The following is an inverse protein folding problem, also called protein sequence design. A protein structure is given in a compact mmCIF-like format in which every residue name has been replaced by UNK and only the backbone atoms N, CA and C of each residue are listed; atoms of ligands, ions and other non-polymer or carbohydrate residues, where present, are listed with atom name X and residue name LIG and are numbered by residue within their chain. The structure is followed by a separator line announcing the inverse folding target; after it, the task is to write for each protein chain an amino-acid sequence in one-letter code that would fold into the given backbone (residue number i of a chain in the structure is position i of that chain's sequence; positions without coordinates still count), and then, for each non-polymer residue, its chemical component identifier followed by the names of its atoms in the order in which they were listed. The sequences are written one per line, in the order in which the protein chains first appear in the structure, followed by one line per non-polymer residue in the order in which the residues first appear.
data_IF_649815051550
#
_entry.id   IF_649815051550
#
_cell.length_a   1.000
_cell.length_b   1.000
_cell.length_c   1.000
_cell.angle_alpha   90.00
_cell.angle_beta   90.00
_cell.angle_gamma   90.00
#
_symmetry.space_group_name_H-M   'P 1'
#
loop_
_entity.id
_entity.type
_entity.pdbx_description
1 polymer ?
#
# COMPACT_ATOMS: atom_id res chain seq x y z
N UNK A 1 21.07 -66.11 -33.36
CA UNK A 1 20.69 -64.89 -33.92
C UNK A 1 19.54 -64.74 -32.90
N UNK A 2 20.19 -63.50 -32.33
CA UNK A 2 19.30 -62.87 -31.31
C UNK A 2 18.41 -62.32 -31.67
N UNK A 3 17.25 -62.22 -30.77
CA UNK A 3 15.70 -61.28 -31.31
C UNK A 3 16.32 -60.04 -31.01
N UNK A 4 15.92 -59.19 -31.75
CA UNK A 4 15.50 -57.59 -31.47
C UNK A 4 14.33 -57.43 -30.69
N UNK A 5 14.52 -57.11 -29.84
CA UNK A 5 13.69 -56.10 -28.61
C UNK A 5 13.72 -54.65 -29.62
N UNK A 6 12.59 -54.67 -30.03
CA UNK A 6 11.23 -53.61 -30.05
C UNK A 6 11.03 -53.00 -28.74
N UNK A 7 10.88 -51.43 -28.70
CA UNK A 7 10.96 -50.70 -27.31
C UNK A 7 9.31 -50.45 -27.71
N UNK A 8 8.22 -51.23 -26.56
CA UNK A 8 6.89 -50.89 -26.50
C UNK A 8 7.02 -49.47 -26.12
N UNK A 9 5.70 -48.67 -27.26
CA UNK A 9 5.56 -46.80 -26.91
C UNK A 9 4.54 -47.08 -25.93
N UNK A 10 5.28 -45.63 -25.08
CA UNK A 10 4.57 -45.04 -24.10
C UNK A 10 3.34 -44.47 -23.99
N UNK A 11 2.29 -44.51 -23.39
CA UNK A 11 0.87 -44.20 -23.55
C UNK A 11 1.05 -42.67 -23.36
N UNK A 12 0.60 -42.07 -24.55
CA UNK A 12 0.73 -40.60 -24.54
C UNK A 12 -0.36 -40.49 -24.05
N UNK A 13 -0.53 -39.58 -22.46
CA UNK A 13 -1.72 -39.36 -21.59
C UNK A 13 -2.70 -38.25 -22.75
N UNK A 14 -3.66 -38.86 -23.43
CA UNK A 14 -4.55 -37.97 -23.74
C UNK A 14 -5.62 -37.09 -22.88
N UNK A 15 -4.87 -35.79 -22.31
CA UNK A 15 -5.72 -34.86 -21.71
C UNK A 15 -6.21 -34.28 -22.29
N UNK A 16 -7.64 -33.74 -22.62
CA UNK A 16 -7.86 -32.89 -23.67
C UNK A 16 -7.43 -31.37 -23.30
N UNK A 17 -6.50 -31.42 -24.58
CA UNK A 17 -6.19 -29.14 -23.76
C UNK A 17 -7.64 -28.45 -24.21
N UNK A 18 -7.23 -27.73 -22.90
CA UNK A 18 -8.70 -26.92 -23.29
C UNK A 18 -8.89 -26.08 -24.80
N UNK A 19 -9.74 -26.43 -24.89
CA UNK A 19 -9.80 -24.46 -26.40
C UNK A 19 -9.84 -23.12 -25.36
N UNK A 20 -8.87 -22.57 -25.76
CA UNK A 20 -8.51 -21.04 -25.47
C UNK A 20 -9.12 -20.56 -26.24
N UNK A 21 -10.08 -19.59 -26.01
CA UNK A 21 -10.37 -18.83 -26.71
C UNK A 21 -9.97 -17.33 -26.58
N UNK A 22 -9.32 -16.47 -25.23
CA UNK A 22 -9.16 -15.26 -25.24
C UNK A 22 -8.25 -15.51 -24.32
N UNK A 23 -7.48 -14.22 -24.20
CA UNK A 23 -6.31 -13.98 -23.42
C UNK A 23 -7.02 -14.42 -21.55
N UNK A 24 -8.12 -13.99 -20.93
CA UNK A 24 -8.49 -14.71 -19.63
C UNK A 24 -8.52 -16.15 -19.61
N UNK A 25 -9.13 -16.56 -20.84
CA UNK A 25 -9.06 -18.24 -20.48
C UNK A 25 -7.54 -19.10 -20.10
N UNK A 26 -6.78 -18.40 -21.31
CA UNK A 26 -4.87 -18.35 -21.10
C UNK A 26 -4.36 -18.20 -20.14
N UNK A 27 -4.65 -17.04 -18.77
CA UNK A 27 -4.11 -16.80 -17.64
C UNK A 27 -4.52 -17.86 -17.06
N UNK A 28 -6.26 -18.07 -17.00
CA UNK A 28 -6.86 -18.92 -15.73
C UNK A 28 -5.73 -20.29 -16.03
N UNK A 29 -6.09 -20.98 -17.19
CA UNK A 29 -5.20 -22.05 -17.54
C UNK A 29 -4.14 -22.48 -16.98
N UNK A 30 -2.73 -20.95 -17.01
CA UNK A 30 -1.63 -21.10 -16.38
C UNK A 30 -1.63 -20.58 -15.33
N UNK A 31 -2.28 -20.05 -14.59
CA UNK A 31 -2.77 -19.93 -12.96
C UNK A 31 -2.63 -21.40 -12.43
N UNK A 32 -3.83 -22.08 -13.44
CA UNK A 32 -4.05 -23.51 -12.14
C UNK A 32 -2.56 -24.35 -12.70
N UNK A 33 -2.07 -24.44 -13.94
CA UNK A 33 -0.99 -25.29 -13.88
C UNK A 33 0.20 -24.70 -12.99
N UNK A 34 0.56 -23.38 -12.40
CA UNK A 34 1.09 -23.34 -11.37
C UNK A 34 0.83 -23.74 -10.41
N UNK A 35 -0.27 -23.58 -9.92
CA UNK A 35 -0.88 -24.35 -8.16
C UNK A 35 -0.70 -25.14 -8.43
N UNK A 36 -1.27 -26.05 -9.67
CA UNK A 36 -0.96 -27.30 -9.35
C UNK A 36 0.53 -27.65 -9.17
N UNK A 37 1.35 -27.83 -10.07
CA UNK A 37 2.91 -27.83 -9.58
C UNK A 37 3.17 -27.21 -8.74
N UNK A 38 3.31 -26.64 -8.13
CA UNK A 38 3.52 -25.89 -6.53
C UNK A 38 2.73 -27.08 -5.59
N UNK A 39 1.50 -27.28 -5.60
CA UNK A 39 1.30 -28.56 -5.07
C UNK A 39 1.78 -29.77 -4.53
N UNK A 40 2.38 -30.31 -6.36
CA UNK A 40 2.89 -31.95 -6.97
C UNK A 40 4.20 -31.44 -6.59
N UNK A 41 4.81 -30.24 -6.10
CA UNK A 41 6.19 -29.94 -5.98
C UNK A 41 7.43 -29.77 -7.39
N UNK A 42 7.09 -30.00 -8.21
CA UNK A 42 7.28 -29.28 -9.65
C UNK A 42 7.79 -28.59 -10.82
N UNK A 43 7.47 -27.42 -9.49
CA UNK A 43 7.50 -26.06 -10.29
C UNK A 43 8.47 -25.90 -11.43
N UNK A 44 9.74 -26.56 -10.83
CA UNK A 44 11.01 -25.96 -11.47
C UNK A 44 11.28 -27.10 -13.00
N UNK A 45 9.52 -27.49 -13.63
CA UNK A 45 9.44 -28.50 -14.37
C UNK A 45 8.59 -27.91 -15.42
N UNK A 46 7.81 -26.50 -14.87
CA UNK A 46 7.45 -25.79 -16.16
C UNK A 46 8.29 -24.58 -16.78
N UNK A 47 7.76 -25.01 -18.41
CA UNK A 47 8.63 -23.85 -19.18
C UNK A 47 7.16 -23.01 -19.64
N UNK A 48 7.30 -21.62 -18.93
CA UNK A 48 6.72 -20.37 -19.76
C UNK A 48 6.33 -20.45 -21.39
N UNK A 49 7.57 -20.47 -21.83
CA UNK A 49 7.52 -20.63 -23.28
C UNK A 49 6.49 -21.54 -23.92
N UNK A 50 6.19 -22.78 -23.60
CA UNK A 50 4.98 -23.89 -23.86
C UNK A 50 3.70 -23.56 -22.86
N UNK A 51 3.72 -23.19 -22.21
CA UNK A 51 2.46 -22.62 -21.29
C UNK A 51 2.16 -21.39 -22.11
N UNK A 52 3.12 -20.51 -22.61
CA UNK A 52 2.10 -19.59 -23.71
C UNK A 52 2.29 -19.98 -24.83
N UNK A 53 2.81 -20.68 -25.26
CA UNK A 53 2.49 -21.52 -27.22
C UNK A 53 1.25 -20.83 -27.82
N UNK A 54 0.24 -20.75 -27.45
CA UNK A 54 -0.98 -20.57 -27.72
C UNK A 54 -1.62 -19.25 -27.28
N UNK A 55 -0.36 -18.58 -26.89
CA UNK A 55 -0.31 -16.68 -26.92
C UNK A 55 -0.70 -16.06 -28.57
N UNK A 56 -1.55 -14.94 -28.50
CA UNK A 56 -0.98 -14.29 -29.60
C UNK A 56 -0.34 -13.97 -30.17
N UNK A 57 0.58 -13.65 -31.15
CA UNK A 57 1.88 -13.27 -31.31
C UNK A 57 2.57 -12.19 -31.28
N UNK A 58 1.18 -10.89 -30.72
CA UNK A 58 1.71 -9.75 -30.11
C UNK A 58 1.90 -9.59 -28.27
N UNK A 59 0.98 -10.83 -28.06
CA UNK A 59 1.27 -11.26 -26.52
C UNK A 59 2.10 -12.18 -26.06
N UNK A 60 2.59 -12.92 -26.65
CA UNK A 60 3.19 -13.89 -26.23
C UNK A 60 4.28 -13.97 -24.76
N UNK A 61 5.13 -12.63 -25.84
CA UNK A 61 6.39 -12.22 -25.04
C UNK A 61 5.93 -11.88 -23.57
N UNK A 62 4.44 -10.95 -23.47
CA UNK A 62 4.01 -10.75 -22.07
C UNK A 62 3.63 -12.25 -21.44
N UNK A 63 2.83 -12.89 -21.76
CA UNK A 63 2.81 -13.67 -21.39
C UNK A 63 3.97 -14.63 -20.90
N UNK A 64 4.94 -14.81 -21.41
CA UNK A 64 5.96 -15.54 -21.01
C UNK A 64 6.65 -14.57 -19.94
N UNK A 65 6.93 -13.47 -19.55
CA UNK A 65 7.45 -12.75 -18.88
C UNK A 65 6.71 -12.94 -17.61
N UNK A 66 5.33 -12.79 -17.73
CA UNK A 66 4.16 -13.05 -16.46
C UNK A 66 4.05 -14.19 -15.91
N UNK A 67 4.35 -15.05 -16.86
CA UNK A 67 4.19 -16.88 -16.17
C UNK A 67 5.55 -17.35 -15.48
N UNK A 68 6.84 -16.47 -16.08
CA UNK A 68 8.19 -16.77 -15.72
C UNK A 68 8.54 -16.18 -14.03
N UNK A 69 7.25 -14.52 -13.72
CA UNK A 69 7.23 -13.77 -12.58
C UNK A 69 6.48 -14.84 -11.77
N UNK A 70 5.39 -15.21 -11.95
CA UNK A 70 4.37 -16.42 -11.38
C UNK A 70 5.24 -17.87 -10.73
N UNK A 71 6.18 -17.99 -11.70
CA UNK A 71 6.87 -19.51 -11.12
C UNK A 71 7.92 -19.02 -9.68
N UNK A 72 8.32 -18.09 -10.08
CA UNK A 72 9.34 -17.44 -9.51
C UNK A 72 8.95 -17.12 -8.22
N UNK A 73 7.73 -16.52 -8.23
CA UNK A 73 7.22 -16.44 -7.02
C UNK A 73 6.66 -17.63 -5.86
N UNK A 74 5.48 -18.31 -6.85
CA UNK A 74 5.66 -19.75 -6.19
C UNK A 74 6.51 -20.24 -5.55
N UNK A 75 7.96 -20.74 -6.41
CA UNK A 75 9.33 -21.36 -6.09
C UNK A 75 9.77 -20.98 -4.83
N UNK A 76 9.52 -19.41 -4.00
CA UNK A 76 10.36 -18.59 -3.06
C UNK A 76 9.14 -19.06 -2.20
N UNK A 77 7.60 -18.89 -2.27
CA UNK A 77 6.58 -19.77 -1.54
C UNK A 77 7.31 -20.77 -0.67
N UNK A 78 7.66 -21.89 -1.26
CA UNK A 78 8.27 -23.36 -1.34
C UNK A 78 9.24 -23.80 -0.83
N UNK A 79 10.14 -22.62 -0.63
CA UNK A 79 11.63 -22.79 -0.64
C UNK A 79 11.60 -22.45 1.41
N UNK A 80 10.66 -21.64 1.32
CA UNK A 80 10.36 -21.03 2.86
C UNK A 80 9.52 -21.84 3.81
N UNK A 81 9.28 -22.86 3.80
CA UNK A 81 8.41 -23.94 4.74
C UNK A 81 9.44 -24.29 4.86
N UNK A 82 9.38 -25.35 6.66
CA UNK A 82 10.14 -25.17 7.44
C UNK A 82 9.51 -26.99 7.53
N UNK A 83 10.93 -27.53 7.09
CA UNK A 83 10.28 -28.90 6.78
C UNK A 83 9.92 -29.54 8.54
N UNK A 84 9.83 -29.13 9.21
CA UNK A 84 9.88 -29.55 10.83
C UNK A 84 9.02 -28.71 11.51
N UNK A 85 7.98 -29.78 11.96
CA UNK A 85 6.97 -28.98 13.18
C UNK A 85 7.72 -29.17 14.58
N UNK A 86 7.98 -28.30 15.06
CA UNK A 86 8.66 -28.82 16.51
C UNK A 86 7.23 -28.39 17.10
N UNK A 87 6.86 -29.39 18.47
CA UNK A 87 5.62 -29.41 18.98
C UNK A 87 5.51 -28.30 19.84
N UNK A 88 4.37 -27.29 20.06
CA UNK A 88 3.89 -26.04 20.81
C UNK A 88 4.62 -26.26 22.33
N UNK A 89 5.28 -24.91 22.37
CA UNK A 89 5.96 -24.42 23.66
C UNK A 89 5.43 -23.10 23.06
N UNK A 90 4.75 -22.76 24.29
CA UNK A 90 4.31 -21.27 24.80
C UNK A 90 5.43 -19.92 24.51
N UNK A 91 5.04 -19.58 23.37
CA UNK A 91 5.43 -18.17 23.52
C UNK A 91 5.01 -17.61 24.16
N UNK A 92 5.41 -16.90 25.14
CA UNK A 92 4.98 -16.07 26.15
C UNK A 92 6.07 -14.72 25.84
N UNK A 93 5.84 -13.73 25.35
CA UNK A 93 6.59 -12.35 25.73
C UNK A 93 6.74 -11.18 24.29
N UNK A 94 5.58 -10.66 23.93
CA UNK A 94 5.62 -9.44 23.48
C UNK A 94 7.28 -8.70 23.97
N UNK A 95 7.82 -8.52 23.62
CA UNK A 95 8.96 -7.41 24.18
C UNK A 95 8.49 -6.11 23.81
N UNK A 96 7.97 -5.25 24.65
CA UNK A 96 7.66 -3.95 24.81
C UNK A 96 8.67 -3.13 23.99
N UNK A 97 8.82 -1.92 23.66
CA UNK A 97 9.62 -0.77 22.97
C UNK A 97 10.82 -0.48 24.30
N UNK A 98 10.77 -1.04 25.21
CA UNK A 98 12.32 -0.81 26.15
C UNK A 98 13.15 -1.65 25.48
N UNK A 99 13.21 -2.24 24.55
CA UNK A 99 14.77 -3.09 24.62
C UNK A 99 15.60 -2.59 23.18
N UNK A 100 15.35 -1.07 23.18
CA UNK A 100 16.28 0.04 22.11
C UNK A 100 17.09 0.54 23.08
N UNK A 101 17.22 0.41 24.33
CA UNK A 101 18.64 0.73 24.76
C UNK A 101 19.49 -0.10 25.33
N UNK A 102 19.76 -1.26 24.69
CA UNK A 102 20.98 -1.80 24.87
C UNK A 102 22.05 -0.95 24.26
N UNK A 103 23.25 -0.83 24.90
CA UNK A 103 24.37 -0.44 24.94
C UNK A 103 25.46 -0.94 23.41
N UNK A 104 24.66 -2.29 22.97
CA UNK A 104 25.04 -2.62 21.46
C UNK A 104 24.23 -3.05 20.85
N UNK A 105 23.44 -2.13 19.92
CA UNK A 105 22.49 -2.37 19.14
C UNK A 105 22.74 -3.21 17.72
N UNK A 106 23.96 -3.09 17.51
CA UNK A 106 25.08 -3.47 16.58
C UNK A 106 25.47 -5.23 16.94
N UNK A 107 24.70 -5.81 18.83
CA UNK A 107 25.61 -6.96 18.49
C UNK A 107 25.18 -8.22 18.32
N UNK A 108 23.93 -8.00 17.79
CA UNK A 108 23.73 -9.34 16.51
C UNK A 108 23.98 -9.54 14.90
N UNK A 109 24.59 -8.54 14.40
CA UNK A 109 24.88 -8.37 13.48
C UNK A 109 26.21 -9.30 12.82
N UNK A 110 25.77 -9.84 11.73
CA UNK A 110 27.33 -10.57 11.14
C UNK A 110 28.43 -9.60 10.85
N UNK A 111 29.30 -9.63 11.01
CA UNK A 111 30.95 -9.10 11.22
C UNK A 111 31.10 -8.29 10.20
N UNK A 112 30.92 -8.28 8.83
CA UNK A 112 30.94 -8.44 7.72
C UNK A 112 30.12 -7.04 7.81
N UNK A 113 28.51 -6.92 8.12
CA UNK A 113 27.78 -5.86 8.36
C UNK A 113 27.78 -4.69 9.20
N UNK A 114 28.79 -4.95 10.50
CA UNK A 114 28.51 -4.04 11.83
C UNK A 114 29.34 -2.96 11.41
N UNK A 115 30.54 -2.68 10.90
CA UNK A 115 30.52 -1.08 10.88
C UNK A 115 29.77 -0.39 10.28
N UNK A 116 29.00 -0.61 8.98
CA UNK A 116 27.79 -0.53 8.06
C UNK A 116 26.89 0.16 9.76
N UNK A 117 26.33 -1.44 10.13
CA UNK A 117 25.78 -0.86 11.61
C UNK A 117 25.83 0.46 12.82
N UNK A 118 26.63 0.09 12.76
CA UNK A 118 27.87 1.64 13.57
C UNK A 118 27.73 2.63 12.84
N UNK A 119 28.29 2.91 12.00
CA UNK A 119 28.07 4.04 10.90
C UNK A 119 26.73 4.36 10.95
N UNK A 120 25.59 3.53 10.63
CA UNK A 120 24.17 4.47 10.25
C UNK A 120 23.58 4.69 12.06
N UNK A 121 23.93 3.71 12.85
CA UNK A 121 23.62 4.16 14.82
C UNK A 121 24.15 5.90 14.60
N UNK A 122 25.95 6.18 14.11
CA UNK A 122 26.15 7.27 14.59
C UNK A 122 25.80 8.73 13.62
N UNK A 123 25.51 8.02 12.25
CA UNK A 123 24.65 8.86 11.41
C UNK A 123 23.28 9.53 12.28
N UNK A 124 22.52 8.33 12.53
CA UNK A 124 21.24 8.96 12.99
C UNK A 124 21.28 9.77 14.32
N UNK A 125 22.50 9.12 15.33
CA UNK A 125 22.40 10.30 16.35
C UNK A 125 23.10 11.61 16.19
N UNK A 126 23.86 11.84 14.99
CA UNK A 126 24.47 13.18 14.41
C UNK A 126 23.09 13.67 13.86
N UNK A 127 22.00 12.86 13.00
CA UNK A 127 21.17 13.66 12.93
C UNK A 127 19.77 14.15 13.85
N UNK A 128 19.82 13.12 14.94
CA UNK A 128 19.07 13.56 16.19
C UNK A 128 19.51 14.85 16.61
N UNK A 129 20.76 14.66 17.44
CA UNK A 129 21.74 16.14 18.14
C UNK A 129 21.65 17.65 17.28
N UNK A 130 20.92 17.60 16.14
CA UNK A 130 20.52 18.97 15.36
C UNK A 130 19.09 19.01 15.75
N UNK A 131 18.22 18.15 16.33
CA UNK A 131 16.82 18.39 16.11
C UNK A 131 16.41 18.34 17.65
N UNK A 132 17.17 18.64 18.72
CA UNK A 132 16.56 19.19 20.10
C UNK A 132 15.39 20.20 20.06
N UNK A 133 15.43 21.62 19.84
CA UNK A 133 14.30 22.46 19.95
C UNK A 133 13.02 22.13 18.87
N UNK A 134 13.16 21.64 17.51
CA UNK A 134 12.60 21.18 16.63
C UNK A 134 11.21 20.18 17.24
N UNK A 135 12.28 19.14 17.91
CA UNK A 135 11.34 18.31 19.09
C UNK A 135 10.59 18.59 20.28
N UNK A 136 11.44 19.45 21.04
CA UNK A 136 10.20 20.30 21.30
C UNK A 136 9.15 20.99 21.11
N UNK A 137 9.38 21.61 20.07
CA UNK A 137 8.21 22.55 19.53
C UNK A 137 7.21 21.81 18.69
N UNK A 138 7.33 20.50 18.75
CA UNK A 138 5.86 20.24 18.17
C UNK A 138 5.64 18.83 18.86
N UNK A 139 6.45 18.34 19.85
CA UNK A 139 5.96 17.55 21.17
C UNK A 139 4.64 18.41 21.46
N UNK A 140 4.49 19.74 21.85
CA UNK A 140 3.22 20.36 22.21
C UNK A 140 2.26 20.53 21.26
N UNK A 141 2.58 19.90 20.07
CA UNK A 141 1.38 19.55 18.87
C UNK A 141 0.92 18.56 18.85
N UNK A 142 1.50 17.92 19.78
CA UNK A 142 0.96 16.18 19.26
C UNK A 142 -0.48 15.80 19.23
N UNK A 143 -1.28 16.91 20.56
CA UNK A 143 -2.54 16.46 20.55
C UNK A 143 -3.47 17.68 20.74
N UNK A 144 -4.69 17.60 20.35
CA UNK A 144 -6.13 18.31 20.26
C UNK A 144 -6.57 18.58 21.96
N UNK A 145 -6.17 19.44 22.33
CA UNK A 145 -7.24 19.68 23.90
C UNK A 145 -8.92 18.91 23.85
N UNK A 146 -8.98 19.59 22.64
CA UNK A 146 -10.20 18.84 22.46
C UNK A 146 -10.93 18.59 20.76
N UNK A 147 -11.85 17.99 19.98
CA UNK A 147 -12.20 17.99 18.97
C UNK A 147 -13.41 17.76 18.61
N UNK A 148 -14.33 18.32 17.54
CA UNK A 148 -15.91 18.07 17.54
C UNK A 148 -16.13 17.12 16.22
N UNK A 149 -16.22 16.38 16.46
CA UNK A 149 -16.26 15.80 14.66
C UNK A 149 -18.00 16.10 13.53
N UNK A 150 -18.49 16.92 14.45
CA UNK A 150 -19.78 17.53 13.07
C UNK A 150 -19.53 18.89 12.76
N UNK A 151 -18.17 19.43 13.65
CA UNK A 151 -17.90 20.80 13.00
C UNK A 151 -15.79 21.09 12.85
N UNK A 152 -15.91 19.91 11.78
CA UNK A 152 -14.01 19.86 11.53
C UNK A 152 -13.67 21.37 10.45
N UNK A 153 -12.64 21.56 11.61
CA UNK A 153 -12.15 23.03 11.47
C UNK A 153 -11.58 23.18 10.33
N UNK A 154 -11.30 24.51 8.97
CA UNK A 154 -11.08 24.32 7.68
C UNK A 154 -10.00 24.88 7.58
N UNK A 155 -8.64 23.98 7.88
CA UNK A 155 -7.35 24.25 8.51
C UNK A 155 -6.33 24.01 7.25
N UNK A 156 -6.89 23.32 6.13
CA UNK A 156 -5.88 23.25 5.03
C UNK A 156 -6.12 24.17 4.08
N UNK A 157 -4.94 24.97 3.78
CA UNK A 157 -5.14 26.37 2.99
C UNK A 157 -4.70 26.13 1.70
N UNK A 158 -4.16 24.88 0.75
CA UNK A 158 -3.34 24.34 -0.17
C UNK A 158 -3.41 23.30 -0.26
N UNK A 159 -3.92 22.64 -1.68
CA UNK A 159 -4.40 21.14 -1.59
C UNK A 159 -2.53 20.31 -1.48
N UNK A 160 -3.00 18.98 -1.06
CA UNK A 160 -1.26 18.36 -0.56
C UNK A 160 -1.10 17.70 -2.01
N UNK A 161 -1.55 17.66 -2.86
CA UNK A 161 -1.32 16.94 -4.62
C UNK A 161 -2.01 18.09 -5.90
N UNK A 162 -1.20 17.47 -6.89
CA UNK A 162 -1.69 18.38 -7.91
C UNK A 162 -2.84 17.75 -8.69
N UNK A 163 -4.06 17.91 -8.14
CA UNK A 163 -5.36 16.92 -7.99
C UNK A 163 -6.22 17.06 -9.91
N UNK A 164 -5.22 17.83 -10.47
CA UNK A 164 -6.08 17.86 -12.10
C UNK A 164 -5.46 15.93 -12.48
N UNK A 165 -4.08 15.78 -11.84
CA UNK A 165 -3.25 14.54 -12.63
C UNK A 165 -3.98 13.66 -12.17
N UNK A 166 -5.05 13.14 -11.20
CA UNK A 166 -5.65 12.12 -11.21
C UNK A 166 -6.99 11.97 -11.71
N UNK A 167 -7.44 10.78 -11.89
CA UNK A 167 -8.55 10.07 -12.72
C UNK A 167 -9.98 9.81 -11.64
N UNK A 168 -9.01 9.60 -10.23
CA UNK A 168 -10.42 9.43 -9.57
C UNK A 168 -9.56 9.56 -7.72
N UNK A 169 -10.09 9.55 -6.52
CA UNK A 169 -9.94 9.38 -5.38
C UNK A 169 -11.05 8.16 -4.74
N UNK A 170 -10.61 7.60 -3.97
CA UNK A 170 -10.87 6.69 -2.74
C UNK A 170 -11.71 7.58 -1.90
N UNK A 171 -13.13 7.02 -1.33
CA UNK A 171 -13.87 7.19 -0.31
C UNK A 171 -13.45 7.01 0.83
N UNK A 172 -13.43 7.75 1.79
CA UNK A 172 -13.26 7.08 3.11
C UNK A 172 -14.18 6.04 3.61
N UNK A 173 -13.91 5.35 4.48
CA UNK A 173 -14.23 3.95 4.86
C UNK A 173 -14.60 2.96 3.53
N UNK A 174 -13.37 2.85 2.76
CA UNK A 174 -13.74 1.91 1.40
C UNK A 174 -13.37 0.91 1.82
N UNK A 175 -13.12 -0.01 0.45
CA UNK A 175 -12.83 -1.48 0.48
C UNK A 175 -11.54 -1.56 -0.12
N UNK A 176 -10.59 0.10 -0.70
CA UNK A 176 -9.89 0.37 -1.61
C UNK A 176 -8.37 0.29 -0.61
N UNK A 177 -7.45 -0.84 -1.23
CA UNK A 177 -6.02 -0.93 -0.92
C UNK A 177 -6.10 -2.20 0.42
N UNK A 178 -5.92 -1.52 1.70
CA UNK A 178 -5.86 -2.66 2.97
C UNK A 178 -6.97 -1.85 3.97
N UNK A 179 -6.55 -2.29 4.88
CA UNK A 179 -6.96 -1.97 6.74
C UNK A 179 -6.50 -0.91 7.02
N UNK A 180 -7.22 0.69 7.17
CA UNK A 180 -6.16 1.59 7.74
C UNK A 180 -7.39 1.78 8.40
N UNK A 181 -7.03 1.66 9.95
CA UNK A 181 -8.48 2.56 10.85
C UNK A 181 -7.42 3.14 12.34
N UNK A 182 -7.25 4.21 12.03
CA UNK A 182 -6.47 4.99 13.04
C UNK A 182 -7.73 5.44 13.75
N UNK A 183 -8.58 5.62 13.51
CA UNK A 183 -9.81 6.31 14.88
C UNK A 183 -9.87 4.92 15.81
N UNK A 184 -9.93 5.64 16.88
CA UNK A 184 -10.34 4.82 18.01
C UNK A 184 -11.94 4.32 18.09
N UNK A 185 -12.78 5.09 17.38
CA UNK A 185 -14.11 5.24 16.76
C UNK A 185 -14.72 4.46 16.08
N UNK A 186 -13.10 4.25 14.87
CA UNK A 186 -13.81 2.97 13.97
C UNK A 186 -13.17 1.78 14.41
N UNK A 187 -12.38 1.82 14.96
CA UNK A 187 -11.56 0.74 15.61
C UNK A 187 -12.23 -1.03 15.69
N UNK A 188 -12.23 -2.08 14.79
CA UNK A 188 -12.62 -2.82 15.02
C UNK A 188 -11.74 -4.19 15.27
N UNK A 189 -11.49 -4.29 16.86
CA UNK A 189 -10.46 -5.72 16.79
C UNK A 189 -10.52 -7.07 16.14
N UNK A 190 -12.33 -7.65 16.05
CA UNK A 190 -12.28 -8.32 14.95
C UNK A 190 -11.76 -8.31 13.81
N UNK A 191 -11.69 -7.23 12.75
CA UNK A 191 -11.25 -7.59 11.61
C UNK A 191 -12.82 -7.73 10.65
N UNK A 192 -13.74 -8.03 11.50
CA UNK A 192 -14.65 -8.07 10.97
C UNK A 192 -15.50 -6.76 9.99
N UNK A 193 -15.28 -5.50 10.33
CA UNK A 193 -15.74 -4.57 9.43
C UNK A 193 -14.19 -3.71 9.28
N UNK A 194 -13.76 -4.29 8.07
CA UNK A 194 -12.39 -3.71 7.70
C UNK A 194 -12.97 -2.52 6.98
N UNK A 195 -12.03 -1.45 7.07
CA UNK A 195 -12.33 -0.13 6.25
C UNK A 195 -10.99 0.79 5.88
N UNK A 196 -10.94 1.06 4.81
CA UNK A 196 -9.64 2.24 4.75
C UNK A 196 -10.09 3.73 4.92
N UNK A 197 -9.63 4.32 6.01
CA UNK A 197 -9.57 5.47 6.52
C UNK A 197 -8.85 6.41 5.91
N UNK A 198 -7.94 6.31 4.82
CA UNK A 198 -7.32 7.40 3.75
C UNK A 198 -7.34 6.93 2.37
N UNK A 199 -7.58 8.20 1.49
CA UNK A 199 -7.98 8.36 0.50
C UNK A 199 -6.69 8.16 -0.08
N UNK A 200 -7.15 7.04 -1.65
CA UNK A 200 -6.11 6.61 -2.80
C UNK A 200 -6.55 7.99 -3.35
N UNK A 201 -5.35 7.56 -4.52
CA UNK A 201 -5.75 8.26 -5.89
C UNK A 201 -4.91 7.54 -7.00
N UNK A 202 -5.62 8.14 -8.21
CA UNK A 202 -5.00 6.85 -9.37
C UNK A 202 -5.15 7.90 -10.18
N UNK A 203 -3.69 8.31 -10.96
CA UNK A 203 -3.01 9.30 -11.95
C UNK A 203 -4.34 8.55 -13.20
N UNK A 204 -4.54 10.16 -13.95
CA UNK A 204 -5.39 10.05 -15.53
C UNK A 204 -3.90 9.29 -15.93
N UNK A 205 -4.49 8.14 -16.92
CA UNK A 205 -4.54 7.32 -17.97
C UNK A 205 -4.46 5.69 -17.24
N UNK A 206 -4.20 5.70 -16.09
CA UNK A 206 -3.52 4.40 -15.30
C UNK A 206 -5.60 4.09 -15.98
N UNK A 207 -4.96 2.62 -16.56
CA UNK A 207 -6.44 1.88 -16.59
C UNK A 207 -6.48 1.07 -15.37
N UNK A 208 -8.05 0.82 -15.19
CA UNK A 208 -8.73 0.36 -14.34
C UNK A 208 -8.45 -1.07 -13.84
N UNK A 209 -7.19 -1.41 -14.40
CA UNK A 209 -7.66 -2.68 -13.76
C UNK A 209 -5.75 -3.00 -13.43
N UNK A 210 -5.97 -3.91 -12.47
CA UNK A 210 -4.67 -4.30 -11.45
C UNK A 210 -3.38 -4.86 -12.21
N UNK A 211 -3.70 -5.16 -13.17
CA UNK A 211 -2.37 -5.75 -14.31
C UNK A 211 -1.91 -4.69 -15.15
N UNK A 212 -2.85 -3.90 -15.26
CA UNK A 212 -2.33 -3.04 -16.53
C UNK A 212 -1.39 -2.04 -15.65
N UNK A 213 -1.90 -1.79 -14.30
CA UNK A 213 -1.03 -0.68 -13.66
C UNK A 213 0.38 -0.85 -13.56
N UNK A 214 0.72 -1.92 -12.95
CA UNK A 214 2.24 -2.21 -12.80
C UNK A 214 3.13 -1.81 -14.00
N UNK A 215 2.35 -1.98 -15.14
CA UNK A 215 3.11 -1.75 -16.50
C UNK A 215 2.99 -0.11 -17.28
N UNK A 216 1.97 0.64 -16.91
CA UNK A 216 1.85 1.68 -17.54
C UNK A 216 2.66 2.53 -16.29
N UNK A 217 3.33 2.43 -15.39
CA UNK A 217 3.62 2.96 -13.72
C UNK A 217 5.15 3.84 -15.12
N UNK A 218 5.31 3.21 -16.01
CA UNK A 218 6.52 4.04 -16.17
C UNK A 218 6.33 5.01 -17.38
N UNK A 219 5.47 4.44 -18.04
CA UNK A 219 4.63 5.28 -19.09
C UNK A 219 4.03 6.81 -18.76
N UNK A 220 3.41 7.03 -17.64
CA UNK A 220 3.07 8.44 -17.14
C UNK A 220 3.76 9.41 -16.23
N UNK A 221 5.14 8.75 -15.91
CA UNK A 221 5.49 9.41 -15.19
C UNK A 221 5.13 10.44 -13.50
N UNK A 222 4.55 9.44 -13.35
CA UNK A 222 3.56 10.38 -12.20
C UNK A 222 4.20 9.95 -10.99
N UNK A 223 5.96 9.52 -10.91
CA UNK A 223 6.98 10.06 -10.05
C UNK A 223 6.81 11.46 -9.71
N UNK A 224 6.75 12.24 -10.76
CA UNK A 224 7.04 13.42 -10.81
C UNK A 224 5.71 14.56 -10.12
N UNK A 225 4.42 13.62 -9.90
CA UNK A 225 3.87 14.40 -9.37
C UNK A 225 4.37 14.64 -7.62
N UNK A 226 3.38 15.57 -7.72
CA UNK A 226 4.11 16.67 -6.27
C UNK A 226 3.08 16.47 -5.05
N UNK A 227 3.82 16.20 -3.94
CA UNK A 227 3.17 16.68 -2.66
C UNK A 227 3.68 17.85 -2.12
N UNK A 228 2.40 18.53 -1.41
CA UNK A 228 2.53 19.81 -0.82
C UNK A 228 2.16 19.72 0.49
N UNK A 229 2.81 20.16 1.42
CA UNK A 229 1.97 20.65 2.80
C UNK A 229 0.47 21.56 2.87
N UNK A 230 -0.27 20.82 3.38
CA UNK A 230 -1.24 21.47 2.98
C UNK A 230 -1.58 22.58 3.93
N UNK A 231 -0.83 22.58 5.33
CA UNK A 231 -0.77 23.61 6.45
C UNK A 231 0.51 24.25 6.72
N UNK A 232 0.96 24.77 7.64
CA UNK A 232 1.92 25.46 8.31
C UNK A 232 2.13 23.80 9.48
N UNK A 233 3.75 23.80 9.58
CA UNK A 233 3.75 22.40 10.35
C UNK A 233 5.04 22.20 10.46
N UNK A 234 5.14 20.53 11.07
CA UNK A 234 6.24 20.30 11.08
C UNK A 234 6.09 18.86 10.46
N UNK A 235 7.14 17.94 10.19
CA UNK A 235 7.21 16.71 9.40
C UNK A 235 7.72 15.86 10.67
N UNK A 236 6.97 14.69 10.70
CA UNK A 236 7.05 13.92 11.88
C UNK A 236 6.77 11.96 11.19
N UNK A 237 7.16 11.87 12.22
CA UNK A 237 6.84 10.39 11.77
C UNK A 237 7.67 9.70 10.35
N UNK A 238 8.91 10.09 10.32
CA UNK A 238 9.72 9.57 8.98
C UNK A 238 10.43 8.16 9.42
N UNK A 239 9.67 7.62 8.40
CA UNK A 239 10.22 6.27 7.81
C UNK A 239 10.32 5.54 6.57
N UNK A 240 11.83 5.28 6.32
CA UNK A 240 12.59 4.99 4.89
C UNK A 240 11.95 3.42 4.65
N UNK A 241 12.03 2.96 3.64
CA UNK A 241 12.01 1.67 2.79
C UNK A 241 12.77 1.31 1.72
N UNK A 242 13.29 1.10 1.41
CA UNK A 242 14.40 0.76 -0.11
C UNK A 242 13.25 -0.63 -0.89
N UNK A 243 12.78 0.30 -1.83
CA UNK A 243 12.37 -0.84 -3.09
C UNK A 243 13.18 -0.69 -4.54
N UNK A 244 12.22 -1.48 -4.89
CA UNK A 244 13.45 -1.70 -6.60
C UNK A 244 13.49 -0.10 -7.53
N UNK A 245 12.76 0.69 -7.34
CA UNK A 245 12.71 2.36 -7.82
C UNK A 245 13.57 3.11 -7.39
N UNK A 246 13.74 3.32 -5.73
CA UNK A 246 14.52 3.79 -5.36
C UNK A 246 14.17 3.57 -3.23
N UNK A 247 14.50 4.90 -2.56
CA UNK A 247 14.03 4.97 -1.25
C UNK A 247 12.42 5.67 -1.04
N UNK A 248 11.27 5.13 -0.79
CA UNK A 248 9.75 5.32 -0.61
C UNK A 248 10.26 6.11 0.94
N UNK A 249 9.38 6.86 1.41
CA UNK A 249 9.29 7.31 2.84
C UNK A 249 7.61 7.28 3.10
N UNK A 250 7.19 7.06 4.49
CA UNK A 250 6.15 7.21 5.08
C UNK A 250 6.24 8.55 5.97
N UNK A 251 6.04 9.79 5.95
CA UNK A 251 5.74 10.90 7.60
C UNK A 251 4.60 11.59 7.34
N UNK A 252 4.67 12.56 8.15
CA UNK A 252 3.24 12.97 8.65
C UNK A 252 3.75 14.58 8.56
N UNK A 253 2.44 15.43 9.01
CA UNK A 253 2.98 16.90 8.76
C UNK A 253 1.68 17.21 9.58
N UNK A 254 2.41 17.30 11.08
CA UNK A 254 1.87 18.14 12.26
C UNK A 254 1.70 19.37 11.88
N UNK A 255 0.09 19.56 12.40
CA UNK A 255 -0.22 21.37 11.86
C UNK A 255 0.11 22.39 13.37
N UNK A 256 0.88 23.49 13.48
CA UNK A 256 1.74 24.01 14.06
C UNK A 256 0.22 24.97 14.38
N UNK A 257 -0.94 25.39 13.94
CA UNK A 257 -1.70 26.39 14.28
C UNK A 257 -3.11 25.41 14.96
N UNK A 258 -3.09 23.94 15.15
CA UNK A 258 -4.19 23.27 15.24
C UNK A 258 -3.57 22.11 15.87
N UNK A 259 -2.93 21.97 16.88
CA UNK A 259 -2.55 21.04 17.41
C UNK A 259 -3.13 19.92 17.36
N UNK A 260 -2.74 18.37 17.49
CA UNK A 260 -3.30 16.87 17.34
C UNK A 260 -3.81 17.15 15.45
N UNK A 261 -3.91 17.76 14.89
CA UNK A 261 -4.22 17.74 13.09
C UNK A 261 -2.97 16.82 12.76
N UNK A 262 -2.94 15.81 11.95
CA UNK A 262 -2.15 15.00 11.34
C UNK A 262 -2.38 14.87 9.92
N UNK A 263 -1.34 15.11 8.50
CA UNK A 263 -1.84 14.98 7.93
C UNK A 263 -0.64 13.95 7.05
N UNK A 264 -1.17 12.47 6.86
CA UNK A 264 0.03 10.98 6.80
C UNK A 264 -0.25 11.76 5.12
N UNK A 265 1.40 11.09 4.61
CA UNK A 265 1.61 10.96 3.52
C UNK A 265 2.37 9.33 3.46
N UNK A 266 1.92 8.61 2.49
CA UNK A 266 2.24 7.19 2.59
C UNK A 266 3.21 7.06 0.65
N UNK A 267 4.24 6.41 1.06
CA UNK A 267 4.40 6.16 -0.40
C UNK A 267 5.10 6.67 -1.47
N UNK A 268 5.80 7.91 -0.19
CA UNK A 268 6.15 9.22 -1.32
C UNK A 268 7.87 9.10 -0.99
N UNK A 269 8.60 10.11 -2.03
CA UNK A 269 10.13 10.35 -2.15
C UNK A 269 10.18 11.92 -1.48
N UNK A 270 9.99 11.66 -0.27
CA UNK A 270 10.10 13.22 0.83
C UNK A 270 11.73 14.08 -0.03
N UNK A 271 11.50 15.19 -0.12
CA UNK A 271 12.20 16.32 -0.95
C UNK A 271 13.40 16.47 -0.22
N UNK A 272 14.62 16.74 -1.15
CA UNK A 272 15.88 16.49 -0.58
C UNK A 272 16.18 17.85 0.84
N UNK A 273 16.72 17.58 1.74
CA UNK A 273 17.10 18.33 2.85
C UNK A 273 15.98 18.46 3.78
N UNK A 274 14.70 18.30 3.40
CA UNK A 274 13.60 17.55 4.64
C UNK A 274 14.09 16.57 5.41
N UNK A 275 13.28 16.40 6.59
CA UNK A 275 13.89 15.28 7.48
C UNK A 275 13.00 15.33 8.36
N UNK A 276 12.64 14.40 9.84
CA UNK A 276 11.88 14.72 10.84
C UNK A 276 12.33 15.47 11.06
N UNK A 277 11.16 16.52 12.32
CA UNK A 277 11.17 17.63 12.47
C UNK A 277 11.31 19.04 11.76
N UNK A 278 11.60 19.01 10.06
CA UNK A 278 11.95 19.92 9.61
C UNK A 278 10.14 20.80 9.51
N UNK A 279 10.41 22.42 9.80
CA UNK A 279 9.25 23.23 9.83
C UNK A 279 9.02 23.33 8.46
N UNK A 280 7.77 23.35 7.65
CA UNK A 280 7.29 23.63 6.60
C UNK A 280 6.06 24.07 6.20
N UNK A 281 5.55 25.14 5.56
CA UNK A 281 4.66 25.81 5.20
C UNK A 281 3.52 25.38 4.15
N UNK A 282 2.26 26.31 4.50
CA UNK A 282 1.42 25.69 3.40
C UNK A 282 1.94 25.54 1.86
N UNK A 283 1.66 24.78 1.06
CA UNK A 283 2.09 24.77 -0.15
C UNK A 283 3.43 24.91 -0.74
N UNK A 284 4.06 24.45 0.26
CA UNK A 284 5.73 24.24 0.28
C UNK A 284 5.30 22.47 -0.30
N UNK A 285 6.23 22.40 -1.46
CA UNK A 285 6.94 21.04 -1.95
C UNK A 285 7.55 20.72 -1.03
N UNK A 286 7.25 19.31 -0.42
CA UNK A 286 7.66 18.41 0.69
C UNK A 286 7.85 16.98 0.19
N UNK A 287 7.50 16.58 -1.21
CA UNK A 287 8.23 15.28 -2.24
C UNK A 287 7.34 15.18 -3.07
N UNK A 288 7.04 13.74 -3.99
CA UNK A 288 6.95 13.47 -4.69
C UNK A 288 6.31 12.17 -4.42
N UNK A 289 5.70 11.48 -5.50
CA UNK A 289 5.61 10.14 -5.67
C UNK A 289 6.33 9.41 -4.91
N UNK A 290 6.88 8.30 -4.27
CA UNK A 290 8.37 7.35 -4.17
C UNK A 290 8.22 6.07 -4.84
N UNK A 291 7.08 5.28 -5.37
CA UNK A 291 6.89 4.01 -5.63
C UNK A 291 6.06 3.94 -6.83
N UNK A 292 6.19 3.26 -8.03
CA UNK A 292 6.10 3.45 -9.53
C UNK A 292 4.74 2.35 -9.15
N UNK A 293 4.78 1.46 -8.10
CA UNK A 293 3.73 0.55 -7.86
C UNK A 293 2.53 0.57 -7.29
N UNK A 294 2.43 2.19 -6.31
CA UNK A 294 1.42 2.10 -5.68
C UNK A 294 0.70 3.51 -6.00
N UNK A 295 -0.73 3.58 -5.54
CA UNK A 295 -1.15 4.89 -5.43
C UNK A 295 -1.04 5.63 -4.59
N UNK A 296 -0.73 7.43 -4.73
CA UNK A 296 -1.22 8.21 -4.22
C UNK A 296 -1.75 7.99 -2.92
N UNK A 297 -1.37 8.41 -1.80
CA UNK A 297 -2.47 8.17 -0.91
C UNK A 297 -1.99 9.49 0.82
N UNK A 298 -3.26 9.71 1.42
CA UNK A 298 -3.61 10.54 2.35
C UNK A 298 -4.47 10.01 3.28
N UNK A 299 -3.92 10.25 4.66
CA UNK A 299 -4.45 10.20 5.35
C UNK A 299 -4.82 11.66 6.70
N UNK A 300 -5.99 11.94 6.99
CA UNK A 300 -6.35 12.84 8.23
C UNK A 300 -6.21 12.57 9.12
N UNK A 301 -6.19 12.81 10.22
CA UNK A 301 -5.93 12.21 11.40
C UNK A 301 -6.04 13.45 12.61
N UNK A 302 -6.93 13.21 13.64
CA UNK A 302 -6.85 14.25 14.58
C UNK A 302 -6.64 12.76 16.49
N UNK A 303 -5.64 13.58 16.83
CA UNK A 303 -4.81 12.87 18.35
C UNK A 303 -5.84 14.13 19.31
N UNK A 304 -6.64 13.62 20.20
CA UNK A 304 -7.15 14.35 21.19
C UNK A 304 -6.38 13.75 22.65
N UNK A 305 -5.96 14.45 23.69
CA UNK A 305 -5.21 14.79 24.72
C UNK A 305 -6.23 13.26 25.80
N UNK A 306 -7.25 12.87 25.94
CA UNK A 306 -7.80 12.16 26.17
C UNK A 306 -7.95 10.63 25.58
N UNK A 307 -6.89 10.73 24.47
CA UNK A 307 -6.67 9.30 24.52
C UNK A 307 -7.33 8.92 22.97
N UNK A 308 -8.07 9.73 22.35
CA UNK A 308 -9.22 9.68 21.15
C UNK A 308 -8.39 10.00 19.81
N UNK A 309 -8.01 9.05 18.65
CA UNK A 309 -7.81 9.55 17.82
C UNK A 309 -9.30 9.57 16.46
N UNK A 310 -9.11 10.25 16.05
CA UNK A 310 -10.35 10.51 14.58
C UNK A 310 -9.46 10.89 13.19
N UNK A 311 -10.41 10.09 12.57
CA UNK A 311 -9.42 10.25 10.53
C UNK A 311 -10.82 10.88 10.35
N UNK A 312 -10.10 11.20 9.17
CA UNK A 312 -11.45 12.69 8.23
C UNK A 312 -10.98 12.37 7.09
N UNK A 313 -11.99 12.79 6.12
CA UNK A 313 -11.75 13.18 4.76
C UNK A 313 -10.72 14.06 4.61
N UNK A 314 -9.75 14.59 3.92
CA UNK A 314 -9.05 15.77 3.32
C UNK A 314 -9.94 17.00 3.20
N UNK A 315 -11.39 16.53 2.52
CA UNK A 315 -12.13 17.53 2.41
C UNK A 315 -12.53 17.84 3.69
N UNK A 316 -13.02 17.48 4.25
CA UNK A 316 -13.65 17.86 4.97
C UNK A 316 -12.87 19.20 6.27
N UNK A 317 -11.46 18.93 6.16
CA UNK A 317 -10.61 19.87 6.70
C UNK A 317 -9.60 21.00 5.74
N UNK A 318 -9.93 20.67 4.50
CA UNK A 318 -9.85 22.00 3.02
C UNK A 318 -10.46 23.03 3.24
N UNK A 319 -10.27 24.42 3.34
CA UNK A 319 -10.62 25.44 3.16
C UNK A 319 -11.68 26.07 1.67
N UNK A 320 -12.26 26.96 1.98
CA UNK A 320 -13.24 27.01 0.63
C UNK A 320 -12.31 27.41 -0.58
N UNK A 321 -10.89 27.89 -1.02
CA UNK A 321 -10.41 27.56 -1.78
C UNK A 321 -9.69 26.51 -1.97
N UNK A 322 -9.43 25.47 -1.20
CA UNK A 322 -8.60 24.13 -1.64
C UNK A 322 -10.04 23.29 -1.71
N UNK A 323 -11.05 24.00 -1.60
CA UNK A 323 -12.22 22.92 -1.79
C UNK A 323 -12.85 22.52 -3.05
N UNK A 324 -12.70 24.56 -3.43
CA UNK A 324 -13.15 24.72 -5.06
C UNK A 324 -12.30 23.87 -6.17
N UNK A 325 -10.79 23.61 -5.85
CA UNK A 325 -9.83 22.71 -6.69
C UNK A 325 -10.63 21.39 -7.14
N UNK A 326 -11.18 20.95 -5.95
CA UNK A 326 -12.02 19.09 -5.86
C UNK A 326 -13.58 19.47 -6.65
N UNK A 327 -13.99 20.87 -6.40
CA UNK A 327 -15.38 21.11 -6.87
C UNK A 327 -15.39 21.26 -8.62
N UNK A 328 -14.27 21.92 -9.21
CA UNK A 328 -13.85 21.92 -10.18
C UNK A 328 -13.60 20.50 -10.77
N UNK A 329 -13.49 19.58 -10.32
CA UNK A 329 -13.05 17.97 -10.63
C UNK A 329 -14.55 17.40 -10.37
N UNK A 330 -15.80 18.04 -10.22
CA UNK A 330 -17.01 17.67 -10.13
C UNK A 330 -17.09 17.14 -8.50
N UNK A 331 -16.79 17.26 -7.26
CA UNK A 331 -16.98 16.91 -6.16
C UNK A 331 -17.69 18.30 -5.62
N UNK A 332 -19.02 17.96 -4.85
CA UNK A 332 -20.01 19.01 -4.95
C UNK A 332 -19.99 19.11 -2.92
N UNK A 333 -19.53 18.39 -2.68
CA UNK A 333 -19.81 18.39 -0.95
C UNK A 333 -18.33 17.19 -0.44
N UNK A 334 -17.71 17.29 0.58
CA UNK A 334 -17.39 16.76 1.45
C UNK A 334 -17.69 14.82 1.59
N UNK A 335 -19.16 14.93 1.35
CA UNK A 335 -19.39 13.89 1.68
C UNK A 335 -19.72 13.05 0.32
N UNK A 336 -19.51 13.36 -0.95
CA UNK A 336 -19.01 12.63 -1.74
C UNK A 336 -17.84 11.66 -1.93
N UNK A 337 -17.25 12.01 -1.12
CA UNK A 337 -15.88 11.32 -0.98
C UNK A 337 -15.88 10.36 0.16
N UNK A 338 -17.29 10.24 1.29
CA UNK A 338 -16.81 9.24 2.36
C UNK A 338 -18.85 8.67 2.60
N UNK A 339 -18.19 6.91 2.24
CA UNK A 339 -18.83 6.14 3.37
C UNK A 339 -19.64 6.36 4.36
N UNK A 340 -20.91 6.43 4.68
CA UNK A 340 -20.80 6.90 5.94
C UNK A 340 -20.83 5.23 7.15
N UNK A 341 -20.73 5.79 8.30
CA UNK A 341 -20.23 5.05 9.28
C UNK A 341 -21.60 3.77 9.21
N UNK A 342 -22.81 4.04 9.19
CA UNK A 342 -24.15 3.39 9.22
C UNK A 342 -23.82 2.40 8.07
N UNK A 343 -23.62 2.50 7.10
CA UNK A 343 -23.93 2.35 5.72
C UNK A 343 -22.31 1.27 5.56
N UNK A 344 -21.44 1.75 5.95
CA UNK A 344 -20.25 0.50 6.07
C UNK A 344 -20.62 -0.12 7.43
N UNK A 345 -21.05 -0.20 8.31
CA UNK A 345 -21.60 -1.09 9.24
C UNK A 345 -22.66 -1.97 9.11
N UNK A 346 -23.79 -1.49 7.96
CA UNK A 346 -24.35 -2.22 7.18
C UNK A 346 -23.92 -3.29 6.57
N UNK A 347 -23.22 -2.73 5.67
CA UNK A 347 -22.00 -4.11 4.39
C UNK A 347 -20.87 -3.64 5.01
N UNK A 348 -20.59 -5.03 6.19
CA UNK A 348 -19.27 -5.06 6.48
C UNK A 348 -18.39 -5.71 5.47
N UNK A 349 -16.86 -5.32 5.62
CA UNK A 349 -16.08 -5.70 4.60
C UNK A 349 -14.86 -6.44 5.83
N UNK A 350 -14.23 -7.93 5.26
CA UNK A 350 -13.24 -8.39 5.86
C UNK A 350 -11.66 -8.11 5.60
N UNK A 351 -11.04 -8.46 6.87
CA UNK A 351 -9.50 -8.57 6.39
C UNK A 351 -9.03 -10.22 6.61
N UNK A 352 -8.16 -10.25 6.08
CA UNK A 352 -7.05 -11.09 6.71
C UNK A 352 -6.14 -10.91 7.55
N UNK A 353 -5.52 -11.82 8.16
CA UNK A 353 -4.96 -11.60 9.62
C UNK A 353 -3.47 -11.18 9.54
N UNK A 354 -3.18 -10.79 8.66
CA UNK A 354 -1.41 -10.27 8.15
C UNK A 354 -1.76 -8.82 8.39
N UNK A 355 -0.17 -8.62 9.15
CA UNK A 355 -0.09 -6.96 9.07
C UNK A 355 -0.71 -5.88 8.59
N UNK A 356 -0.51 -5.88 7.44
CA UNK A 356 -1.19 -4.79 6.74
C UNK A 356 -2.59 -5.03 6.29
N UNK A 357 -3.56 -6.18 6.76
CA UNK A 357 -5.01 -6.32 7.18
C UNK A 357 -5.80 -6.34 5.73
N UNK A 358 -5.15 -6.93 4.72
CA UNK A 358 -5.89 -7.01 3.07
C UNK A 358 -6.82 -7.41 3.25
N UNK A 359 -7.59 -6.57 2.22
CA UNK A 359 -9.65 -7.02 2.35
C UNK A 359 -9.39 -9.03 1.72
N UNK A 360 -10.33 -9.46 2.10
CA UNK A 360 -10.80 -10.75 2.20
C UNK A 360 -11.31 -10.74 0.37
N UNK A 361 -10.66 -11.21 -0.74
CA UNK A 361 -11.20 -11.25 -1.86
C UNK A 361 -10.19 -10.24 -2.98
N UNK A 362 -8.88 -9.29 -2.20
CA UNK A 362 -8.48 -9.10 -3.23
C UNK A 362 -7.20 -9.77 -3.43
N UNK A 363 -6.60 -9.35 -4.22
CA UNK A 363 -4.92 -10.42 -4.61
C UNK A 363 -4.30 -10.55 -4.07
N UNK A 364 -3.49 -9.48 -3.00
CA UNK A 364 -3.28 -9.35 -1.85
C UNK A 364 -3.43 -10.17 -0.49
N UNK A 365 -5.07 -10.58 -0.17
CA UNK A 365 -5.43 -11.67 0.70
C UNK A 365 -4.96 -12.92 0.77
N UNK A 366 -4.43 -13.55 -0.69
CA UNK A 366 -4.31 -14.80 -0.61
C UNK A 366 -5.69 -16.03 -1.03
N UNK A 367 -6.68 -14.96 -0.68
CA UNK A 367 -7.80 -15.33 -1.74
C UNK A 367 -8.44 -14.31 -2.50
N UNK A 368 -8.22 -14.72 -3.86
CA UNK A 368 -8.41 -13.85 -4.61
C UNK A 368 -10.10 -14.21 -5.24
N UNK A 369 -10.53 -13.02 -5.17
CA UNK A 369 -12.57 -12.72 -6.33
C UNK A 369 -12.08 -11.87 -7.17
N UNK A 370 -12.33 -12.11 -8.11
CA UNK A 370 -12.16 -11.29 -9.67
C UNK A 370 -13.28 -10.44 -8.90
N UNK A 371 -14.51 -10.71 -8.71
CA UNK A 371 -15.66 -9.71 -8.53
C UNK A 371 -15.46 -8.93 -7.44
N UNK A 372 -14.83 -8.98 -6.44
CA UNK A 372 -14.31 -7.83 -5.28
C UNK A 372 -13.23 -7.30 -5.73
N UNK A 373 -12.21 -7.75 -6.61
CA UNK A 373 -11.04 -7.15 -6.86
C UNK A 373 -11.57 -5.98 -7.80
N UNK A 374 -12.30 -6.18 -9.17
CA UNK A 374 -13.20 -5.70 -9.64
C UNK A 374 -14.10 -3.98 -9.07
N UNK A 375 -14.90 -5.03 -8.17
CA UNK A 375 -15.56 -3.91 -7.35
C UNK A 375 -14.64 -2.74 -6.61
N UNK A 376 -13.76 -3.48 -6.15
CA UNK A 376 -12.16 -2.70 -5.28
C UNK A 376 -12.01 -1.46 -6.11
N UNK A 377 -11.66 -1.91 -7.43
CA UNK A 377 -10.92 -1.07 -8.20
C UNK A 377 -12.15 0.14 -9.43
N UNK A 378 -12.61 -0.62 -9.51
CA UNK A 378 -14.27 0.19 -10.17
C UNK A 378 -15.43 0.56 -10.18
N UNK A 379 -15.40 0.02 -8.78
CA UNK A 379 -17.26 0.84 -8.10
C UNK A 379 -17.10 2.14 -7.54
N UNK A 380 -18.30 2.81 -7.79
CA UNK A 380 -18.35 3.97 -7.64
C UNK A 380 -18.86 4.30 -5.76
N UNK A 381 -19.07 2.93 -5.47
CA UNK A 381 -19.12 2.76 -3.82
C UNK A 381 -17.86 3.07 -3.44
N UNK A 382 -16.30 2.71 -3.77
CA UNK A 382 -15.53 2.71 -3.50
C UNK A 382 -14.87 4.33 -3.70
N UNK A 383 -15.25 4.50 -4.95
CA UNK A 383 -14.04 6.20 -5.65
C UNK A 383 -15.11 6.87 -6.20
N UNK A 384 -14.63 8.31 -5.97
CA UNK A 384 -15.58 9.13 -6.86
C UNK A 384 -14.58 9.47 -8.43
N UNK A 385 -14.99 9.34 -9.20
CA UNK A 385 -14.33 9.66 -10.32
C UNK A 385 -14.31 11.02 -10.78
N UNK A 386 -13.00 11.84 -11.37
CA UNK A 386 -13.14 13.09 -11.37
C UNK A 386 -13.73 13.24 -12.92
N UNK A 387 -14.17 14.56 -13.03
CA UNK A 387 -14.66 14.81 -14.81
C UNK A 387 -13.71 15.44 -15.87
N UNK A 388 -12.44 15.17 -15.23
CA UNK A 388 -11.70 15.30 -16.57
C UNK A 388 -11.56 14.81 -17.69
#
# INVERSE_FOLDING_TARGET
TPKSDTPTPTPKSDTPTPSINNADDLMKFISTQIINASHAGTLKKLDANELCSNAPTLSKNMCIQKTLMDIQAATKMNSNIPTKVPSSQSMKGSKSRADLNSDNPCANVPAVAKDECLKGIAQAKKDNEGSGDAIQAWDKLKYADSYDPANPPKIAKYNFTEIEKFSKISKIRSGVGHNYTPSTDEHDPTNKNCKSMKHYLIPVGVPNSSDLYAKTAHTFKWLSIKYFSPVDGYIVGVSYKQNSYGTESNFKIVSKNNPGFYFGYFHAALADGLKEGSEVKAGQQIGTFGDENTWGEIAVEVQVKNGKTYALSFLEVANESVFKEFSDEGINSANDVIITREYRDANPLACDNSEAGWFIGSSRSGVLDMNFERWQFESGDNWFFFEN
#
